data_IF_078306172519
#
_entry.id   IF_078306172519
#
_cell.length_a   1.000
_cell.length_b   1.000
_cell.length_c   1.000
_cell.angle_alpha   90.00
_cell.angle_beta   90.00
_cell.angle_gamma   90.00
#
_symmetry.space_group_name_H-M   'P 1'
#
loop_
_entity.id
_entity.type
_entity.pdbx_description
1 polymer ?
#
# COMPACT_ATOMS: atom_id res chain seq x y z
N UNK A 1 30.10 10.05 -3.60
CA UNK A 1 29.72 8.79 -3.93
C UNK A 1 28.01 8.77 -3.79
N UNK A 2 27.33 9.02 -4.23
CA UNK A 2 26.05 8.89 -3.85
C UNK A 2 25.66 7.45 -4.22
N UNK A 3 25.45 6.69 -3.34
CA UNK A 3 24.72 5.14 -3.43
C UNK A 3 23.76 5.14 -4.35
N UNK A 4 23.39 5.53 -5.55
CA UNK A 4 21.90 5.29 -6.01
C UNK A 4 20.65 4.24 -5.54
N UNK A 5 19.65 4.58 -4.60
CA UNK A 5 18.40 4.19 -4.44
C UNK A 5 18.33 3.40 -5.64
N UNK A 6 17.87 2.51 -5.79
CA UNK A 6 17.61 1.57 -7.16
C UNK A 6 16.64 2.41 -7.80
N UNK A 7 16.32 2.31 -9.05
CA UNK A 7 15.82 2.88 -10.10
C UNK A 7 14.18 2.40 -9.87
N UNK A 8 13.43 3.41 -8.81
CA UNK A 8 12.00 2.94 -8.62
C UNK A 8 10.93 3.61 -9.57
N UNK A 9 10.71 3.10 -10.35
CA UNK A 9 9.26 3.91 -11.06
C UNK A 9 7.74 3.43 -11.40
N UNK A 10 7.14 4.18 -10.91
CA UNK A 10 5.88 4.23 -10.22
C UNK A 10 4.92 5.09 -11.56
N UNK A 11 3.66 3.88 -12.76
CA UNK A 11 3.25 4.55 -13.70
C UNK A 11 1.70 4.30 -13.21
N UNK A 12 1.11 5.58 -13.53
CA UNK A 12 -0.18 5.56 -13.54
C UNK A 12 -0.79 4.23 -14.18
N UNK A 13 -2.05 3.28 -13.78
CA UNK A 13 -2.42 2.57 -14.30
C UNK A 13 -3.56 2.88 -15.97
N UNK A 14 -3.65 2.28 -16.41
CA UNK A 14 -4.64 2.72 -17.76
C UNK A 14 -6.00 2.52 -16.82
N UNK A 15 -6.81 3.44 -17.90
CA UNK A 15 -8.08 3.87 -17.25
C UNK A 15 -8.72 2.80 -16.92
N UNK A 16 -9.15 1.22 -17.79
CA UNK A 16 -10.17 0.40 -16.70
C UNK A 16 -9.69 -0.09 -15.40
N UNK A 17 -8.27 0.04 -15.27
CA UNK A 17 -7.41 -0.38 -14.07
C UNK A 17 -7.74 0.94 -12.73
N UNK A 18 -7.69 1.57 -13.40
CA UNK A 18 -7.70 2.78 -12.20
C UNK A 18 -8.70 3.25 -10.95
N UNK A 19 -9.68 2.14 -10.97
CA UNK A 19 -10.73 2.31 -9.94
C UNK A 19 -10.00 1.17 -9.16
N UNK A 20 -9.38 0.33 -9.74
CA UNK A 20 -8.92 -0.99 -8.28
C UNK A 20 -7.28 -0.74 -8.49
N UNK A 21 -6.57 -0.19 -9.17
CA UNK A 21 -4.74 0.06 -9.18
C UNK A 21 -4.56 1.24 -8.55
N UNK A 22 -3.68 1.44 -7.83
CA UNK A 22 -2.75 2.59 -7.43
C UNK A 22 -1.82 3.33 -8.55
N UNK A 23 -1.13 2.28 -9.34
CA UNK A 23 0.01 1.85 -9.84
C UNK A 23 0.29 0.88 -10.25
N UNK A 24 1.08 0.66 -11.49
CA UNK A 24 1.80 -0.40 -11.93
C UNK A 24 3.52 0.19 -11.61
N UNK A 25 4.54 -0.40 -11.27
CA UNK A 25 5.53 -0.23 -10.73
C UNK A 25 6.70 -1.24 -11.21
N UNK A 26 7.79 -0.61 -11.05
CA UNK A 26 9.38 -1.64 -11.00
C UNK A 26 10.18 -1.03 -11.05
N UNK A 27 11.33 -1.59 -9.93
CA UNK A 27 12.20 -1.13 -9.80
C UNK A 27 13.86 -2.22 -10.39
N UNK A 28 14.83 -1.58 -9.84
CA UNK A 28 16.35 -2.61 -9.69
C UNK A 28 16.72 -2.18 -8.62
N UNK A 29 16.64 -3.50 -7.57
CA UNK A 29 17.24 -3.50 -6.12
C UNK A 29 18.37 -2.66 -5.93
N UNK A 30 18.72 -1.79 -5.01
CA UNK A 30 19.83 -1.25 -4.35
C UNK A 30 20.43 -2.22 -3.38
N UNK A 31 21.77 -1.68 -2.68
CA UNK A 31 22.32 -2.37 -1.91
C UNK A 31 22.19 -2.16 -0.46
N UNK A 32 20.55 -1.68 -0.40
CA UNK A 32 19.99 -1.50 1.22
C UNK A 32 19.05 -2.29 1.19
N UNK A 33 18.63 -3.04 2.45
CA UNK A 33 17.39 -3.42 2.53
C UNK A 33 16.43 -2.32 2.63
N UNK A 34 14.96 -2.50 2.30
CA UNK A 34 14.16 -1.33 1.87
C UNK A 34 13.07 -1.64 3.44
N UNK A 35 12.56 -0.52 4.07
CA UNK A 35 12.05 -0.70 4.60
C UNK A 35 10.21 -0.10 3.95
N UNK A 36 9.51 -1.28 4.13
CA UNK A 36 8.07 -1.65 3.70
C UNK A 36 7.05 -0.38 4.97
N UNK A 37 6.47 0.21 4.96
CA UNK A 37 5.52 0.81 5.44
C UNK A 37 4.20 0.17 5.46
N UNK A 38 3.39 0.18 6.32
CA UNK A 38 1.93 0.05 5.62
C UNK A 38 1.38 0.90 5.45
N UNK A 39 0.39 0.98 4.43
CA UNK A 39 -0.27 2.41 2.87
C UNK A 39 -1.56 1.62 2.93
N UNK A 40 -1.76 0.18 3.64
CA UNK A 40 -3.64 -0.29 3.21
C UNK A 40 -3.80 -1.03 2.02
N UNK A 41 -2.32 -0.68 1.14
CA UNK A 41 -2.59 -1.74 -0.35
C UNK A 41 -2.28 -3.04 0.24
N UNK A 42 -2.83 -3.84 -1.22
CA UNK A 42 -1.94 -4.85 -1.21
C UNK A 42 -0.93 -5.21 -2.68
N UNK A 43 0.13 -5.89 -3.22
CA UNK A 43 0.46 -5.80 -4.53
C UNK A 43 0.69 -6.65 -4.95
N UNK A 44 0.41 -7.48 -6.22
CA UNK A 44 1.20 -8.76 -7.07
C UNK A 44 2.51 -8.21 -7.43
N UNK A 45 3.30 -8.73 -7.33
CA UNK A 45 4.84 -9.24 -7.92
C UNK A 45 5.34 -10.05 -8.07
N UNK A 46 6.32 -9.88 -9.20
CA UNK A 46 7.21 -10.44 -9.37
C UNK A 46 8.89 -10.22 -9.25
N UNK A 47 9.54 -10.62 -8.39
CA UNK A 47 10.64 -10.93 -7.79
C UNK A 47 12.15 -11.51 -8.24
N UNK A 48 12.98 -11.12 -8.99
CA UNK A 48 14.33 -11.89 -10.05
C UNK A 48 13.40 -12.47 -10.66
N UNK A 49 13.67 -13.64 -11.12
CA UNK A 49 13.54 -14.50 -11.62
C UNK A 49 12.71 -15.67 -11.05
N UNK A 50 11.73 -15.43 -9.70
CA UNK A 50 11.20 -16.69 -8.67
C UNK A 50 9.48 -16.33 -9.06
N UNK A 51 8.87 -17.26 -8.39
CA UNK A 51 7.55 -17.49 -8.92
C UNK A 51 6.85 -15.96 -8.34
N UNK A 52 5.44 -15.27 -8.91
CA UNK A 52 5.01 -14.25 -8.08
C UNK A 52 4.29 -14.94 -7.21
N UNK A 53 4.44 -13.50 -6.25
CA UNK A 53 3.47 -13.49 -4.94
C UNK A 53 2.53 -12.29 -4.45
N UNK A 54 1.61 -12.72 -4.00
CA UNK A 54 0.35 -12.12 -3.42
C UNK A 54 1.24 -10.99 -2.09
N UNK A 55 1.51 -9.97 -2.18
CA UNK A 55 1.83 -9.47 -0.51
C UNK A 55 0.37 -8.75 -0.13
N UNK A 56 -0.11 -9.24 0.65
CA UNK A 56 -0.97 -8.62 1.39
C UNK A 56 -0.63 -7.05 2.39
N UNK A 57 -1.86 -6.41 2.20
CA UNK A 57 -1.91 -5.67 3.09
C UNK A 57 -0.84 -5.65 4.88
N UNK A 58 -0.14 -4.85 5.00
CA UNK A 58 0.60 -4.63 6.31
C UNK A 58 0.35 -4.13 7.03
N UNK A 59 0.39 -4.64 8.24
CA UNK A 59 -0.34 -4.06 9.95
C UNK A 59 0.79 -3.64 10.63
N UNK A 60 2.10 -3.54 10.46
CA UNK A 60 3.36 -2.68 10.83
C UNK A 60 4.41 -2.63 9.65
N UNK A 61 6.10 -2.67 10.20
CA UNK A 61 6.90 -2.34 8.67
C UNK A 61 7.48 -3.31 8.76
N UNK A 62 7.68 -4.09 7.50
CA UNK A 62 8.34 -4.97 6.65
C UNK A 62 9.93 -4.09 6.32
N UNK A 63 10.93 -5.33 6.40
CA UNK A 63 11.99 -5.14 6.22
C UNK A 63 12.11 -6.31 4.61
N UNK A 64 12.39 -5.38 3.80
CA UNK A 64 12.96 -6.17 2.42
C UNK A 64 14.11 -6.25 2.10
N UNK A 65 14.92 -7.78 2.15
CA UNK A 65 16.43 -7.66 1.61
C UNK A 65 16.54 -8.55 0.83
N UNK A 66 16.51 -8.20 -0.51
CA UNK A 66 16.50 -8.76 -1.72
C UNK A 66 18.19 -8.55 -2.35
N UNK A 67 18.53 -9.57 -2.78
CA UNK A 67 20.14 -9.66 -3.44
C UNK A 67 20.08 -7.56 -4.14
N UNK A 68 21.34 -7.03 -4.52
CA UNK A 68 21.22 -6.24 -5.35
C UNK A 68 21.15 -6.40 -6.49
N UNK A 69 20.87 -5.41 -7.44
CA UNK A 69 20.11 -6.05 -9.16
C UNK A 69 18.74 -6.64 -9.50
N UNK A 70 18.32 -7.27 -8.20
CA UNK A 70 17.08 -7.63 -8.46
C UNK A 70 16.05 -6.69 -9.31
N UNK A 71 15.73 -7.11 -10.19
CA UNK A 71 14.54 -6.95 -10.73
C UNK A 71 13.12 -7.00 -9.96
N UNK A 72 12.37 -6.38 -9.54
CA UNK A 72 11.07 -6.32 -9.18
C UNK A 72 10.11 -5.20 -10.06
N UNK A 73 8.98 -5.95 -10.39
CA UNK A 73 7.85 -5.39 -11.11
C UNK A 73 6.64 -5.89 -10.65
N UNK A 74 5.32 -4.94 -10.01
CA UNK A 74 4.59 -5.35 -9.57
C UNK A 74 3.17 -4.30 -9.86
N UNK A 75 2.07 -4.41 -9.30
CA UNK A 75 0.81 -4.09 -9.54
C UNK A 75 0.06 -4.09 -8.08
N UNK A 76 0.19 -2.31 -7.46
CA UNK A 76 -0.74 -1.89 -5.94
C UNK A 76 -1.60 -1.74 -6.41
N UNK A 77 -2.40 -2.84 -5.84
CA UNK A 77 -3.83 -2.30 -5.46
C UNK A 77 -4.22 -1.56 -4.16
N UNK A 78 -5.84 -0.34 -4.75
CA UNK A 78 -5.80 0.64 -3.94
C UNK A 78 -6.89 -0.50 -2.82
N UNK A 79 -6.81 0.07 -1.81
CA UNK A 79 -7.44 -0.37 -0.21
C UNK A 79 -8.70 -0.97 -0.71
N UNK A 80 -8.79 -1.76 -0.28
CA UNK A 80 -10.40 -3.18 -0.46
C UNK A 80 -10.27 -3.61 -1.82
N UNK A 81 -9.49 -3.40 -2.50
CA UNK A 81 -9.69 -4.14 -4.37
C UNK A 81 -9.02 -5.37 -4.76
N UNK A 82 -8.14 -5.52 -3.70
CA UNK A 82 -6.96 -6.97 -4.00
C UNK A 82 -8.66 -8.24 -4.11
N UNK A 83 -8.90 -8.56 -2.87
CA UNK A 83 -10.20 -9.24 -2.82
C UNK A 83 -11.08 -9.79 -4.06
N UNK A 84 -11.03 -8.92 -4.95
CA UNK A 84 -12.36 -8.62 -6.18
C UNK A 84 -11.42 -9.33 -6.99
N UNK A 85 -10.28 -9.24 -7.22
CA UNK A 85 -9.02 -9.81 -8.29
C UNK A 85 -8.88 -11.57 -7.94
N UNK A 86 -8.96 -11.60 -6.79
CA UNK A 86 -8.67 -12.91 -6.17
C UNK A 86 -9.30 -13.89 -5.63
N UNK A 87 -10.70 -13.90 -5.47
CA UNK A 87 -11.81 -14.35 -5.22
C UNK A 87 -11.31 -15.11 -3.67
N UNK A 88 -10.59 -14.15 -2.96
CA UNK A 88 -10.28 -14.53 -0.96
C UNK A 88 -10.57 -13.26 -0.49
N UNK A 89 -10.94 -13.85 0.74
CA UNK A 89 -10.66 -12.57 1.47
C UNK A 89 -9.30 -11.70 2.09
N UNK A 90 -9.52 -10.80 2.39
CA UNK A 90 -7.84 -10.00 2.12
C UNK A 90 -7.57 -10.13 3.96
N UNK A 91 -8.28 -10.48 4.39
CA UNK A 91 -7.64 -10.80 6.33
C UNK A 91 -7.25 -12.38 6.05
N UNK A 92 -7.58 -12.88 4.98
CA UNK A 92 -6.25 -14.20 5.09
C UNK A 92 -5.06 -14.06 4.26
N UNK A 93 -4.90 -12.93 3.78
CA UNK A 93 -3.63 -12.30 3.10
C UNK A 93 -2.63 -11.47 3.74
N UNK A 94 -3.47 -10.35 5.10
CA UNK A 94 -3.05 -9.61 5.60
C UNK A 94 -1.18 -10.44 6.06
N UNK A 95 -0.73 -9.35 6.36
CA UNK A 95 1.06 -9.72 6.70
C UNK A 95 1.43 -11.22 6.00
N UNK A 96 0.87 -11.61 5.00
CA UNK A 96 1.62 -12.56 4.28
C UNK A 96 1.95 -12.13 2.47
N UNK A 97 2.68 -13.43 2.41
CA UNK A 97 3.12 -13.32 1.07
C UNK A 97 3.00 -14.99 0.39
N UNK A 98 1.57 -14.50 -0.19
CA UNK A 98 0.82 -15.96 -0.81
C UNK A 98 1.45 -16.05 -2.33
N UNK A 99 1.95 -17.62 -2.52
CA UNK A 99 1.88 -17.45 -4.04
C UNK A 99 0.43 -17.20 -5.36
N UNK A 100 1.35 -16.61 -6.08
CA UNK A 100 0.32 -16.38 -6.93
C UNK A 100 -0.68 -17.08 -7.48
N UNK A 101 -0.20 -18.35 -7.97
CA UNK A 101 -0.22 -19.97 -8.58
C UNK A 101 -1.71 -20.62 -7.42
N UNK A 102 -1.79 -20.18 -6.14
CA UNK A 102 -2.53 -20.78 -4.83
C UNK A 102 -3.77 -20.02 -5.75
N UNK A 103 -3.59 -18.67 -5.79
CA UNK A 103 -4.73 -18.00 -6.55
C UNK A 103 -5.32 -18.12 -7.80
N UNK A 104 -4.57 -18.33 -8.57
CA UNK A 104 -4.63 -18.01 -10.07
C UNK A 104 -4.48 -19.39 -11.01
N UNK A 105 -5.09 -19.87 -11.92
CA UNK A 105 -4.62 -21.16 -12.79
C UNK A 105 -3.44 -20.78 -13.47
N UNK A 106 -3.53 -19.90 -14.24
CA UNK A 106 -2.88 -19.56 -15.00
C UNK A 106 -1.13 -18.30 -14.69
N UNK A 107 -1.41 -18.47 -13.52
CA UNK A 107 -0.35 -18.05 -12.94
C UNK A 107 0.62 -18.29 -13.66
N UNK A 108 1.79 -19.58 -13.62
CA UNK A 108 2.89 -20.15 -14.35
C UNK A 108 2.92 -19.54 -15.82
N UNK A 109 1.80 -19.59 -16.91
CA UNK A 109 1.83 -19.13 -18.18
C UNK A 109 1.68 -17.38 -18.14
N UNK A 110 1.14 -16.84 -17.08
CA UNK A 110 1.88 -15.34 -16.79
C UNK A 110 2.77 -14.76 -16.52
N UNK A 111 3.58 -15.76 -15.72
CA UNK A 111 4.98 -15.59 -15.01
C UNK A 111 5.93 -15.93 -16.38
N UNK A 112 6.06 -16.73 -17.25
CA UNK A 112 6.70 -17.24 -18.35
C UNK A 112 6.58 -16.00 -19.00
N UNK A 113 5.55 -15.53 -19.29
CA UNK A 113 5.31 -14.33 -20.52
C UNK A 113 5.66 -13.20 -19.45
N UNK A 114 5.93 -12.63 -18.26
CA UNK A 114 6.67 -11.67 -17.89
C UNK A 114 7.63 -11.59 -17.57
N UNK A 115 8.60 -12.41 -17.17
CA UNK A 115 9.75 -12.72 -16.95
C UNK A 115 10.48 -13.29 -18.87
N UNK A 116 10.04 -12.96 -19.66
CA UNK A 116 10.59 -13.11 -21.24
C UNK A 116 10.73 -11.77 -21.28
N UNK A 117 10.53 -10.11 -20.65
CA UNK A 117 10.48 -9.32 -21.01
C UNK A 117 11.90 -9.20 -20.04
N UNK A 118 12.92 -8.08 -21.14
CA UNK A 118 14.49 -7.98 -20.22
C UNK A 118 14.51 -6.86 -19.23
N UNK A 119 13.30 -6.07 -19.41
CA UNK A 119 13.92 -4.40 -18.90
C UNK A 119 12.27 -4.70 -17.61
N UNK A 120 13.13 -3.80 -16.19
CA UNK A 120 11.78 -3.89 -15.44
C UNK A 120 10.72 -3.22 -15.72
N UNK A 121 11.01 -1.67 -16.99
CA UNK A 121 9.39 -1.01 -17.86
C UNK A 121 9.01 -2.12 -18.49
N UNK A 122 9.42 -3.37 -18.91
CA UNK A 122 8.78 -4.19 -20.12
C UNK A 122 7.93 -5.16 -19.34
N UNK A 123 8.57 -5.70 -17.93
CA UNK A 123 7.75 -6.38 -17.49
C UNK A 123 6.48 -5.71 -16.46
N UNK A 124 6.64 -4.67 -15.90
CA UNK A 124 6.08 -3.56 -16.09
C UNK A 124 4.69 -3.71 -17.02
N UNK A 125 4.97 -3.03 -18.17
CA UNK A 125 4.20 -2.81 -19.51
C UNK A 125 2.78 -4.35 -19.19
N UNK A 126 3.83 -5.36 -19.16
CA UNK A 126 3.12 -6.74 -19.61
C UNK A 126 2.18 -7.23 -18.38
N UNK A 127 2.63 -6.74 -16.98
CA UNK A 127 1.89 -6.88 -16.10
C UNK A 127 0.64 -6.07 -16.19
N UNK A 128 0.68 -4.50 -16.53
CA UNK A 128 -0.58 -4.08 -16.97
C UNK A 128 -1.56 -4.46 -17.76
N UNK A 129 -0.74 -5.04 -18.77
CA UNK A 129 -1.80 -5.88 -19.75
C UNK A 129 -2.20 -6.51 -19.65
N UNK A 130 -2.00 -7.84 -18.75
CA UNK A 130 -2.40 -8.91 -18.23
C UNK A 130 -3.67 -8.39 -17.21
N UNK A 131 -3.41 -7.44 -16.64
CA UNK A 131 -4.60 -7.12 -15.26
C UNK A 131 -5.68 -6.61 -16.55
N UNK A 132 -5.18 -5.90 -17.57
CA UNK A 132 -6.47 -5.61 -18.39
C UNK A 132 -7.28 -6.63 -18.82
N UNK A 133 -6.88 -7.96 -19.23
CA UNK A 133 -7.72 -9.03 -19.91
C UNK A 133 -8.30 -9.62 -19.26
N UNK A 134 -7.67 -9.27 -17.87
CA UNK A 134 -8.46 -9.94 -16.41
C UNK A 134 -9.42 -8.86 -15.79
N UNK A 135 -8.98 -7.99 -15.44
CA UNK A 135 -10.46 -6.97 -16.05
C UNK A 135 -11.95 -7.29 -15.65
N UNK A 136 -12.40 -7.92 -16.68
CA UNK A 136 -13.53 -8.28 -16.93
C UNK A 136 -14.05 -9.60 -16.12
N UNK A 137 -13.12 -9.87 -15.62
CA UNK A 137 -13.62 -10.85 -14.37
C UNK A 137 -13.03 -10.70 -12.86
N UNK A 138 -12.78 -9.23 -12.36
CA UNK A 138 -13.07 -8.77 -11.61
C UNK A 138 -14.31 -8.85 -10.65
N UNK A 139 -14.13 -8.81 -9.68
CA UNK A 139 -15.94 -8.47 -9.21
C UNK A 139 -15.95 -7.19 -8.45
N UNK A 140 -16.76 -7.14 -8.14
CA UNK A 140 -17.20 -5.40 -8.15
C UNK A 140 -17.31 -5.75 -6.87
N UNK A 141 -16.39 -4.31 -6.34
CA UNK A 141 -15.50 -4.06 -4.28
C UNK A 141 -17.08 -3.87 -3.81
N UNK A 142 -16.94 -4.08 -2.76
CA UNK A 142 -17.85 -3.67 -1.73
C UNK A 142 -18.10 -2.31 -1.76
N UNK A 143 -19.60 -1.65 -2.04
CA UNK A 143 -19.69 -0.25 -2.15
C UNK A 143 -19.65 0.73 -0.79
N UNK A 144 -19.95 0.01 0.26
CA UNK A 144 -20.14 0.38 1.61
C UNK A 144 -18.77 0.54 2.23
N UNK A 145 -17.64 -0.84 1.73
CA UNK A 145 -16.43 -0.83 2.52
C UNK A 145 -15.51 1.00 1.80
N UNK A 146 -16.14 0.29 0.42
CA UNK A 146 -15.50 1.63 -0.31
C UNK A 146 -15.96 3.25 0.08
N UNK A 147 -17.48 3.41 0.56
CA UNK A 147 -17.47 4.63 1.25
C UNK A 147 -17.16 4.75 2.31
N UNK A 148 -17.07 3.99 3.25
CA UNK A 148 -15.89 4.38 4.56
C UNK A 148 -14.70 4.28 4.10
N UNK A 149 -13.86 3.76 2.86
CA UNK A 149 -12.28 3.85 2.81
C UNK A 149 -12.39 5.76 2.11
N UNK A 150 -13.53 6.30 1.55
CA UNK A 150 -13.39 7.22 1.13
C UNK A 150 -13.11 8.49 1.77
N UNK A 151 -14.45 8.11 2.85
CA UNK A 151 -14.49 9.26 4.28
C UNK A 151 -13.44 9.25 5.05
N UNK A 152 -12.97 7.93 5.24
CA UNK A 152 -11.62 7.91 6.40
C UNK A 152 -10.21 8.90 5.80
N UNK A 153 -10.20 8.82 4.35
CA UNK A 153 -9.12 9.30 3.52
C UNK A 153 -9.55 10.39 3.40
N UNK A 154 -10.96 11.22 3.12
CA UNK A 154 -10.82 12.76 3.07
C UNK A 154 -11.04 13.32 5.10
N UNK A 155 -11.29 12.87 5.72
CA UNK A 155 -11.46 13.51 7.28
C UNK A 155 -10.43 12.64 7.96
N UNK A 156 -9.61 13.49 8.03
CA UNK A 156 -8.03 12.71 9.02
C UNK A 156 -8.90 13.14 10.34
N UNK A 157 -9.59 13.64 11.09
CA UNK A 157 -9.95 13.74 12.25
C UNK A 157 -11.69 13.29 12.34
N UNK A 158 -11.78 12.44 11.16
CA UNK A 158 -13.00 11.79 11.43
C UNK A 158 -12.95 10.34 12.37
N UNK A 159 -14.62 10.31 13.38
CA UNK A 159 -14.04 9.10 13.98
C UNK A 159 -15.03 7.76 13.23
N UNK A 160 -13.93 6.88 13.54
CA UNK A 160 -14.40 5.27 12.92
C UNK A 160 -15.78 5.04 13.81
N UNK A 161 -16.24 5.82 15.40
CA UNK A 161 -17.47 5.42 14.90
C UNK A 161 -18.86 6.13 14.69
N UNK A 162 -18.33 7.09 13.70
CA UNK A 162 -19.37 7.89 12.73
C UNK A 162 -19.45 7.37 11.55
N UNK A 163 -18.89 6.08 11.05
CA UNK A 163 -18.88 5.15 9.82
C UNK A 163 -20.19 3.90 10.04
N UNK A 164 -20.51 3.34 10.95
CA UNK A 164 -21.98 2.49 11.38
C UNK A 164 -22.92 3.36 10.03
N UNK A 165 -23.18 4.51 11.02
CA UNK A 165 -24.03 5.86 10.53
C UNK A 165 -23.90 6.14 9.13
N UNK A 166 -23.16 6.40 8.45
CA UNK A 166 -22.47 7.30 7.39
C UNK A 166 -22.94 5.91 6.55
N UNK A 167 -22.70 4.43 6.46
CA UNK A 167 -22.91 3.65 5.57
C UNK A 167 -24.23 2.45 5.86
N UNK A 168 -24.64 3.00 6.79
CA UNK A 168 -26.23 2.35 7.40
C UNK A 168 -26.19 0.77 7.79
N UNK A 169 -24.89 0.59 8.08
CA UNK A 169 -24.64 -0.57 9.08
C UNK A 169 -24.52 -0.79 10.37
N UNK A 170 -25.01 -1.76 10.83
CA UNK A 170 -24.46 -1.93 12.64
C UNK A 170 -22.72 -2.30 12.72
N UNK A 171 -22.29 -1.60 13.58
CA UNK A 171 -20.81 -2.06 14.08
C UNK A 171 -19.89 -3.15 13.71
N UNK A 172 -20.63 -4.41 14.00
CA UNK A 172 -19.92 -5.79 13.97
C UNK A 172 -20.22 -5.91 12.71
N UNK A 173 -20.87 -5.59 11.74
CA UNK A 173 -21.27 -5.73 10.28
C UNK A 173 -20.59 -5.09 9.29
N UNK A 174 -20.23 -3.96 9.41
CA UNK A 174 -18.81 -2.60 9.28
C UNK A 174 -18.14 -3.06 9.15
N UNK A 175 -17.61 -4.01 10.76
CA UNK A 175 -16.41 -4.41 11.19
C UNK A 175 -15.68 -5.63 10.28
N UNK A 176 -16.91 -7.04 10.55
CA UNK A 176 -16.59 -7.88 9.14
C UNK A 176 -16.42 -7.44 7.82
N UNK A 177 -17.00 -6.87 7.19
CA UNK A 177 -16.94 -6.56 5.63
C UNK A 177 -15.72 -5.94 5.47
N UNK A 178 -15.41 -4.95 6.65
CA UNK A 178 -14.15 -3.98 6.25
C UNK A 178 -12.84 -5.47 6.08
N UNK A 179 -13.00 -6.21 7.63
CA UNK A 179 -12.38 -7.27 7.27
C UNK A 179 -11.52 -7.64 6.16
N UNK A 180 -13.01 -8.49 5.77
CA UNK A 180 -12.70 -9.33 4.48
C UNK A 180 -12.28 -8.28 3.50
N UNK A 181 -12.90 -7.36 3.24
CA UNK A 181 -12.31 -6.62 1.89
C UNK A 181 -10.93 -5.49 1.89
N UNK A 182 -10.54 -5.16 3.42
CA UNK A 182 -9.40 -4.92 3.42
C UNK A 182 -8.19 -5.24 3.93
N UNK A 183 -8.51 -6.10 4.76
CA UNK A 183 -7.60 -7.50 5.41
C UNK A 183 -7.22 -7.10 7.28
N UNK A 184 -8.28 -5.66 7.69
CA UNK A 184 -8.06 -5.55 8.96
C UNK A 184 -9.27 -4.71 9.51
N UNK A 185 -9.24 -4.04 10.60
CA UNK A 185 -10.51 -3.28 11.21
C UNK A 185 -10.45 -1.66 10.53
N UNK A 186 -11.16 -1.36 10.90
CA UNK A 186 -11.53 -0.01 10.72
C UNK A 186 -10.33 1.44 11.31
N UNK A 187 -10.42 0.64 12.40
CA UNK A 187 -9.58 1.37 13.60
C UNK A 187 -8.08 1.69 13.08
N UNK A 188 -7.78 0.41 12.76
CA UNK A 188 -6.36 0.13 12.02
C UNK A 188 -5.69 0.60 10.66
N UNK A 189 -7.20 1.09 9.90
CA UNK A 189 -7.02 1.62 8.99
C UNK A 189 -7.04 2.66 9.00
N UNK A 190 -7.23 3.66 9.65
CA UNK A 190 -7.58 5.27 9.81
C UNK A 190 -5.88 5.24 10.68
N UNK A 191 -5.16 4.77 11.16
CA UNK A 191 -4.18 4.61 11.85
C UNK A 191 -2.72 4.74 10.90
N UNK A 192 -2.93 4.32 9.73
CA UNK A 192 -1.90 3.68 8.53
C UNK A 192 -2.80 5.06 8.00
N UNK A 193 -3.35 5.56 7.79
CA UNK A 193 -3.69 6.49 6.62
C UNK A 193 -3.35 7.84 7.57
N UNK A 194 -3.36 7.91 8.85
CA UNK A 194 -2.89 8.81 9.50
C UNK A 194 -1.34 8.92 9.31
N UNK A 195 -0.60 7.88 9.21
CA UNK A 195 0.68 8.23 9.12
C UNK A 195 1.22 8.06 7.83
N UNK A 196 0.46 7.87 6.51
CA UNK A 196 0.77 8.01 5.29
C UNK A 196 0.45 9.75 4.82
N UNK A 197 -0.79 9.77 6.20
CA UNK A 197 -0.53 11.68 5.71
C UNK A 197 0.43 12.31 6.46
N UNK A 198 0.81 12.01 7.03
CA UNK A 198 1.90 12.93 8.31
C UNK A 198 3.00 12.46 7.33
N UNK A 199 3.42 11.03 6.81
CA UNK A 199 4.58 11.25 5.65
C UNK A 199 4.54 12.23 4.60
N UNK A 200 3.20 12.11 4.11
CA UNK A 200 3.31 13.45 2.67
C UNK A 200 3.04 14.61 2.89
N UNK A 201 2.78 15.11 4.06
CA UNK A 201 3.12 15.64 4.60
C UNK A 201 4.17 16.91 5.04
N UNK A 202 5.12 15.86 5.66
CA UNK A 202 6.51 15.84 6.09
C UNK A 202 7.50 16.47 5.02
N UNK A 203 7.36 15.69 3.82
CA UNK A 203 8.04 15.81 2.43
C UNK A 203 7.92 17.31 1.91
N UNK A 204 6.80 17.57 2.36
CA UNK A 204 6.64 19.17 1.88
C UNK A 204 6.78 20.43 3.04
N UNK A 205 6.76 19.85 4.26
CA UNK A 205 7.25 21.29 4.91
C UNK A 205 8.16 21.73 5.51
N UNK A 206 8.78 22.86 5.68
CA UNK A 206 9.85 23.24 5.95
C UNK A 206 10.65 22.58 7.30
N UNK A 207 11.97 22.91 7.20
CA UNK A 207 12.32 22.63 8.43
C UNK A 207 12.31 24.02 10.03
N UNK A 208 11.96 23.15 10.73
CA UNK A 208 11.65 24.59 11.94
C UNK A 208 11.30 24.14 13.31
N UNK A 209 11.56 24.91 14.25
CA UNK A 209 11.09 24.39 15.67
C UNK A 209 9.23 24.68 15.60
N UNK A 210 8.73 23.72 16.20
CA UNK A 210 7.23 23.54 16.53
C UNK A 210 6.84 22.30 15.28
N UNK A 211 7.92 21.90 14.28
CA UNK A 211 7.22 21.11 12.88
C UNK A 211 6.26 19.74 13.44
N UNK A 212 7.00 19.36 14.23
CA UNK A 212 6.34 17.76 14.86
C UNK A 212 4.87 18.43 15.09
N UNK A 213 4.37 19.14 16.02
CA UNK A 213 3.44 19.49 17.03
C UNK A 213 2.49 20.00 15.78
N UNK A 214 2.92 20.70 14.57
CA UNK A 214 2.09 21.18 13.66
C UNK A 214 1.84 19.98 12.95
N UNK A 215 2.47 18.97 12.47
CA UNK A 215 2.76 18.23 10.92
C UNK A 215 1.56 17.04 12.00
N UNK A 216 1.73 17.01 13.42
CA UNK A 216 0.67 15.70 14.15
C UNK A 216 -0.61 16.46 14.08
N UNK A 217 -0.78 17.76 14.00
CA UNK A 217 -2.49 18.09 14.10
C UNK A 217 -2.61 18.32 12.81
N UNK A 218 -2.10 18.21 11.89
CA UNK A 218 -2.45 18.46 10.18
C UNK A 218 -2.61 16.88 9.47
N UNK A 219 -1.98 16.35 10.18
CA UNK A 219 -2.19 14.59 9.76
C UNK A 219 -3.30 13.95 10.44
N UNK A 220 -3.91 14.56 11.68
CA UNK A 220 -5.13 13.98 12.20
C UNK A 220 -4.84 13.53 13.43
N UNK A 221 -3.68 13.67 14.06
CA UNK A 221 -3.42 13.44 15.57
C UNK A 221 -3.50 14.92 16.96
N UNK A 222 -4.16 13.94 17.77
CA UNK A 222 -4.59 14.29 19.06
C UNK A 222 -3.59 15.57 19.63
N UNK A 223 -2.05 15.26 19.38
CA UNK A 223 -1.23 16.17 19.99
C UNK A 223 0.33 15.13 19.68
N UNK A 224 1.41 15.92 19.76
CA UNK A 224 2.37 15.09 19.26
C UNK A 224 3.03 14.16 19.88
N UNK A 225 2.71 13.75 21.33
CA UNK A 225 2.68 12.42 21.83
C UNK A 225 1.85 11.20 21.23
N UNK A 226 0.85 11.53 20.92
CA UNK A 226 -0.33 10.78 20.41
C UNK A 226 0.48 9.87 18.75
N UNK A 227 0.98 11.10 18.17
CA UNK A 227 1.74 10.61 17.23
C UNK A 227 2.89 10.33 17.26
N UNK A 228 3.37 10.24 18.26
CA UNK A 228 5.08 9.52 18.38
C UNK A 228 4.17 7.72 19.17
N UNK A 229 3.59 7.61 19.78
CA UNK A 229 2.86 6.50 20.03
C UNK A 229 2.66 6.16 18.75
N UNK A 230 1.42 5.94 17.85
CA UNK A 230 1.18 5.55 16.92
C UNK A 230 2.34 5.24 15.90
N UNK A 231 3.06 6.41 15.32
CA UNK A 231 4.65 6.28 14.82
C UNK A 231 5.84 4.58 15.03
N UNK A 232 5.80 5.11 16.14
CA UNK A 232 6.91 3.99 17.14
C UNK A 232 5.85 2.61 17.05
N UNK A 233 4.49 2.27 17.26
CA UNK A 233 4.07 1.28 17.00
C UNK A 233 3.61 0.27 15.67
N UNK A 234 3.60 1.19 14.68
CA UNK A 234 3.69 1.39 13.24
C UNK A 234 4.55 0.89 12.53
N UNK A 235 5.87 1.64 13.07
CA UNK A 235 6.94 1.69 12.14
C UNK A 235 8.60 1.39 13.17
N UNK A 236 8.01 1.19 14.28
CA UNK A 236 9.75 0.35 15.08
C UNK A 236 10.20 1.63 15.28
N UNK A 237 9.61 3.09 14.75
CA UNK A 237 10.27 4.20 14.71
C UNK A 237 9.87 5.36 15.37
N UNK A 238 10.36 6.28 16.41
CA UNK A 238 9.94 7.84 16.59
C UNK A 238 9.90 8.87 15.17
N UNK A 239 8.95 9.32 15.16
CA UNK A 239 8.97 10.75 13.97
C UNK A 239 10.20 11.07 13.89
N UNK A 240 10.79 11.54 14.86
CA UNK A 240 12.29 12.38 14.19
C UNK A 240 13.18 11.10 13.69
N UNK A 241 13.06 10.22 14.13
CA UNK A 241 13.49 9.05 12.79
C UNK A 241 13.22 8.92 11.53
N UNK A 242 11.87 9.00 11.60
CA UNK A 242 11.09 8.64 10.46
C UNK A 242 10.83 9.61 9.77
N UNK A 243 11.20 10.84 9.68
CA UNK A 243 10.59 11.83 8.48
C UNK A 243 11.87 12.32 8.23
N UNK A 244 11.46 13.38 6.46
CA UNK A 244 12.88 13.52 6.13
C UNK A 244 13.52 14.83 7.09
N UNK A 245 15.20 14.75 6.58
CA UNK A 245 15.97 15.26 8.02
C UNK A 245 16.41 14.09 8.49
N UNK A 246 16.28 12.78 9.21
CA UNK A 246 16.90 11.92 9.64
C UNK A 246 17.39 11.32 8.06
N UNK A 247 18.52 10.76 7.91
CA UNK A 247 19.57 9.97 7.23
C UNK A 247 18.64 9.09 7.09
N UNK A 248 17.57 9.07 6.42
CA UNK A 248 16.93 7.41 6.22
C UNK A 248 16.15 7.66 4.62
N UNK A 249 16.24 6.91 3.44
CA UNK A 249 15.34 6.94 2.65
C UNK A 249 14.52 6.07 2.92
N UNK A 250 12.96 6.39 3.14
CA UNK A 250 11.98 5.72 2.87
C UNK A 250 11.34 5.45 1.87
N UNK A 251 11.21 4.40 1.46
CA UNK A 251 10.52 4.41 0.15
C UNK A 251 8.61 4.86 0.21
N UNK A 252 7.88 6.04 0.09
CA UNK A 252 6.98 6.39 0.31
C UNK A 252 6.50 6.05 -0.47
N UNK A 253 5.14 5.63 -0.44
CA UNK A 253 4.07 4.76 -1.62
C UNK A 253 3.52 6.20 -2.02
N UNK A 254 3.32 6.54 -3.32
CA UNK A 254 2.22 7.86 -3.74
C UNK A 254 0.61 7.45 -3.40
N UNK A 255 0.40 6.35 -2.73
CA UNK A 255 -1.30 6.32 -2.55
C UNK A 255 -1.69 8.10 -2.66
N UNK A 256 -0.93 8.79 -1.32
CA UNK A 256 -1.61 9.44 -0.98
C UNK A 256 -1.09 11.19 -1.36
N UNK A 257 -0.12 10.91 -2.65
CA UNK A 257 0.46 12.01 -3.28
C UNK A 257 -0.70 12.76 -4.45
N UNK A 258 -1.23 11.88 -4.80
CA UNK A 258 -2.85 12.11 -5.63
C UNK A 258 -4.11 12.34 -4.83
N UNK A 259 -4.51 11.94 -3.74
CA UNK A 259 -5.78 12.40 -2.98
C UNK A 259 -6.10 13.74 -2.55
#
# INVERSE_FOLDING_TARGET
MSASSGDYREVAPPGPLAASLVCTWAQTVGARAQRVLPDGCADILWIGEDAPVVVGPATGVTLAALPPGTIIAGARFRPGRIAAWLSLATDELTDRLTPLADLWRDADALTARILAEATPDARRAAIAAALLDRAPQARPPDPLVAAAIGWLARQPRGRVADLPALVGLGERQLRRRFQVAVGYEPKRFARILRLQRLLALAERAPAGRGRLAALALAAGYADQAHMARECTALTGLAPGALLPGAASALALTDFFKTA
#
